data_IF_953295462588
#
_entry.id   IF_953295462588
#
_cell.length_a   1.000
_cell.length_b   1.000
_cell.length_c   1.000
_cell.angle_alpha   90.00
_cell.angle_beta   90.00
_cell.angle_gamma   90.00
#
_symmetry.space_group_name_H-M   'P 1'
#
loop_
_entity.id
_entity.type
_entity.pdbx_description
1 polymer ?
#
# COMPACT_ATOMS: atom_id res chain seq x y z
N UNK A 1 -9.98 -28.32 22.47
CA UNK A 1 -8.54 -27.66 21.34
C UNK A 1 -8.91 -26.45 20.31
N UNK A 2 -8.60 -25.09 20.67
CA UNK A 2 -8.81 -23.66 19.67
C UNK A 2 -7.57 -24.12 18.89
N UNK A 3 -8.06 -24.38 17.51
CA UNK A 3 -7.24 -23.96 16.56
C UNK A 3 -6.60 -22.40 16.61
N UNK A 4 -5.69 -22.22 16.78
CA UNK A 4 -5.17 -20.89 16.58
C UNK A 4 -4.98 -20.47 14.82
N UNK A 5 -5.92 -20.94 14.05
CA UNK A 5 -5.60 -20.51 12.78
C UNK A 5 -6.36 -19.61 12.42
N UNK A 6 -6.67 -18.56 12.91
CA UNK A 6 -7.87 -17.22 12.14
C UNK A 6 -7.07 -16.06 12.85
N UNK A 7 -6.71 -15.38 11.69
CA UNK A 7 -6.10 -14.20 12.33
C UNK A 7 -7.43 -12.70 11.46
N UNK A 8 -6.87 -11.63 12.68
CA UNK A 8 -8.06 -11.01 12.73
C UNK A 8 -7.47 -9.86 11.60
N UNK A 9 -6.38 -9.51 11.30
CA UNK A 9 -5.50 -8.95 10.32
C UNK A 9 -4.77 -8.73 9.71
N UNK A 10 -4.10 -8.37 8.89
CA UNK A 10 -3.17 -8.17 8.12
C UNK A 10 -2.60 -7.17 7.70
N UNK A 11 -0.97 -6.97 7.92
CA UNK A 11 -0.24 -5.59 7.28
C UNK A 11 0.61 -6.54 6.47
N UNK A 12 0.37 -5.26 5.10
CA UNK A 12 1.24 -5.53 4.26
C UNK A 12 2.44 -4.29 3.70
N UNK A 13 4.12 -3.83 3.74
CA UNK A 13 4.41 -3.37 4.07
C UNK A 13 5.55 -3.61 2.44
N UNK A 14 5.54 -2.67 1.42
CA UNK A 14 5.95 -2.56 0.31
C UNK A 14 7.33 -2.11 -0.16
N UNK A 15 8.42 -2.75 0.23
CA UNK A 15 9.68 -2.12 0.09
C UNK A 15 10.14 -1.53 -1.45
N UNK A 16 9.56 -2.16 -2.10
CA UNK A 16 9.75 -1.87 -3.87
C UNK A 16 9.76 -0.74 -4.72
N UNK A 17 8.65 0.09 -4.14
CA UNK A 17 8.28 1.31 -4.75
C UNK A 17 9.73 2.23 -3.78
N UNK A 18 9.66 2.44 -2.51
CA UNK A 18 11.11 2.99 -2.06
C UNK A 18 12.33 2.82 -1.95
N UNK A 19 12.72 1.59 -2.87
CA UNK A 19 14.24 1.33 -2.99
C UNK A 19 14.27 1.94 -4.26
N UNK A 20 13.07 1.81 -5.30
CA UNK A 20 13.49 2.65 -6.78
C UNK A 20 13.88 4.54 -6.71
N UNK A 21 12.55 4.56 -5.41
CA UNK A 21 12.49 6.02 -5.69
C UNK A 21 13.95 6.67 -4.97
N UNK A 22 14.52 5.42 -4.19
CA UNK A 22 15.94 6.05 -3.77
C UNK A 22 16.60 6.41 -4.93
N UNK A 23 16.82 5.14 -5.93
CA UNK A 23 17.61 5.22 -6.91
C UNK A 23 17.80 6.08 -7.78
N UNK A 24 16.48 6.88 -8.42
CA UNK A 24 15.75 7.53 -9.40
C UNK A 24 15.09 8.56 -9.30
N UNK A 25 15.10 9.00 -7.73
CA UNK A 25 14.19 10.01 -7.07
C UNK A 25 12.44 9.69 -7.60
N UNK A 26 11.50 10.29 -7.21
CA UNK A 26 10.06 10.67 -7.53
C UNK A 26 9.91 10.43 -8.81
N UNK A 27 10.75 11.15 -9.64
CA UNK A 27 10.57 11.19 -11.07
C UNK A 27 10.99 10.25 -12.44
N UNK A 28 11.81 9.34 -11.25
CA UNK A 28 12.46 8.62 -12.41
C UNK A 28 11.23 7.39 -13.18
N UNK A 29 12.37 7.09 -14.17
CA UNK A 29 11.74 6.05 -15.09
C UNK A 29 10.96 5.02 -14.92
N UNK A 30 11.72 4.70 -14.14
CA UNK A 30 11.03 3.09 -13.57
C UNK A 30 10.12 3.44 -12.33
N UNK A 31 9.22 4.45 -11.85
CA UNK A 31 8.73 4.98 -10.71
C UNK A 31 7.13 4.40 -11.60
N UNK A 32 6.62 4.75 -12.51
CA UNK A 32 5.42 4.32 -13.22
C UNK A 32 4.99 2.81 -13.35
N UNK A 33 6.04 2.47 -13.51
CA UNK A 33 6.02 0.60 -13.48
C UNK A 33 6.06 0.71 -12.42
N UNK A 34 6.94 0.64 -11.58
CA UNK A 34 6.62 0.09 -9.75
C UNK A 34 5.24 0.49 -9.50
N UNK A 35 4.84 2.17 -9.92
CA UNK A 35 3.12 2.16 -9.38
C UNK A 35 2.44 0.81 -9.93
N UNK A 36 2.10 0.95 -10.88
CA UNK A 36 1.47 -0.21 -11.39
C UNK A 36 1.60 -1.74 -10.95
N UNK A 37 2.91 -1.63 -10.97
CA UNK A 37 3.20 -3.23 -9.89
C UNK A 37 2.35 -3.20 -8.40
N UNK A 38 2.26 -2.04 -7.97
CA UNK A 38 1.22 -1.59 -6.26
C UNK A 38 -0.22 -1.74 -7.04
N UNK A 39 -0.71 -1.18 -7.59
CA UNK A 39 -1.84 -1.35 -8.16
C UNK A 39 -2.33 -2.58 -8.44
N UNK A 40 -1.83 -3.66 -9.31
CA UNK A 40 -1.91 -4.77 -9.51
C UNK A 40 -2.17 -5.68 -8.49
N UNK A 41 -0.99 -5.84 -7.55
CA UNK A 41 -1.22 -6.43 -6.06
C UNK A 41 -2.26 -5.82 -5.04
N UNK A 42 -2.52 -4.36 -5.07
CA UNK A 42 -4.31 -4.01 -4.81
C UNK A 42 -5.42 -4.86 -5.56
N UNK A 43 -5.49 -4.53 -6.35
CA UNK A 43 -6.49 -5.15 -7.19
C UNK A 43 -6.82 -6.50 -7.00
N UNK A 44 -5.46 -7.55 -6.64
CA UNK A 44 -5.62 -8.94 -6.13
C UNK A 44 -6.22 -9.04 -5.10
N UNK A 45 -5.86 -7.99 -4.31
CA UNK A 45 -6.40 -8.23 -3.06
C UNK A 45 -7.87 -8.11 -2.77
N UNK A 46 -7.93 -6.81 -3.29
CA UNK A 46 -9.85 -6.45 -3.58
C UNK A 46 -10.42 -7.16 -4.25
N UNK A 47 -9.82 -8.08 -5.33
CA UNK A 47 -10.75 -9.04 -6.02
C UNK A 47 -10.86 -10.06 -5.43
N UNK A 48 -10.30 -10.87 -4.15
CA UNK A 48 -10.20 -11.81 -3.22
C UNK A 48 -11.01 -11.38 -2.33
N UNK A 49 -11.25 -10.07 -1.57
CA UNK A 49 -12.42 -9.90 -0.85
C UNK A 49 -13.60 -9.47 -1.25
N UNK A 50 -13.85 -9.26 -2.13
CA UNK A 50 -15.19 -8.71 -3.32
C UNK A 50 -15.86 -10.13 -3.47
N UNK A 51 -14.86 -11.00 -3.91
CA UNK A 51 -15.34 -11.89 -4.53
C UNK A 51 -15.39 -13.76 -4.14
N UNK A 52 -14.90 -14.07 -2.93
CA UNK A 52 -14.42 -14.97 -2.40
C UNK A 52 -15.43 -15.05 -0.93
N UNK A 53 -16.48 -16.35 -1.90
CA UNK A 53 -17.32 -16.96 -0.69
C UNK A 53 -17.11 -16.91 0.67
N UNK A 54 -15.51 -17.25 1.10
CA UNK A 54 -15.56 -17.40 2.45
C UNK A 54 -15.55 -16.05 3.23
N UNK A 55 -15.34 -14.56 2.39
CA UNK A 55 -15.05 -13.29 3.14
C UNK A 55 -15.89 -12.31 2.44
N UNK A 56 -16.97 -12.74 1.39
CA UNK A 56 -18.17 -11.95 0.89
C UNK A 56 -19.59 -11.50 2.03
N UNK A 57 -19.21 -12.35 3.05
CA UNK A 57 -20.49 -12.63 4.07
C UNK A 57 -19.55 -11.68 4.96
N UNK A 58 -18.69 -11.11 5.28
CA UNK A 58 -17.89 -10.37 6.51
C UNK A 58 -17.61 -9.29 6.46
N UNK A 59 -17.59 -8.65 7.47
CA UNK A 59 -17.07 -7.07 7.72
C UNK A 59 -15.54 -6.90 7.19
N UNK A 60 -14.76 -6.75 6.83
CA UNK A 60 -13.69 -6.01 6.39
C UNK A 60 -13.47 -4.90 6.04
N UNK A 61 -12.07 -4.31 6.53
CA UNK A 61 -11.46 -2.57 6.74
C UNK A 61 -10.52 -2.91 5.91
N UNK A 62 -10.43 -2.36 4.39
CA UNK A 62 -8.89 -2.35 3.53
C UNK A 62 -8.35 -1.10 3.73
N UNK A 63 -7.33 -0.71 4.06
CA UNK A 63 -6.37 0.35 4.53
C UNK A 63 -5.58 0.74 3.13
N UNK A 64 -5.11 1.63 2.57
CA UNK A 64 -3.84 1.61 1.84
C UNK A 64 -3.81 3.00 2.11
N UNK A 65 -1.90 3.15 2.56
CA UNK A 65 -1.63 4.88 2.97
C UNK A 65 0.12 4.13 2.87
N UNK A 66 0.69 5.32 2.40
CA UNK A 66 1.67 5.55 2.31
C UNK A 66 2.23 6.17 3.50
N UNK A 67 3.57 5.40 4.33
CA UNK A 67 4.51 6.33 5.54
C UNK A 67 5.03 7.33 5.32
N UNK A 68 5.49 7.60 4.31
CA UNK A 68 6.38 8.42 4.42
C UNK A 68 6.48 9.23 2.79
N UNK A 69 6.50 10.62 2.48
CA UNK A 69 6.99 11.00 1.35
C UNK A 69 8.40 10.94 0.71
N UNK A 70 8.68 11.54 0.06
CA UNK A 70 10.10 11.93 -0.60
C UNK A 70 10.66 13.09 -1.28
N UNK A 71 11.89 13.54 -0.93
CA UNK A 71 12.32 14.21 -1.85
C UNK A 71 12.51 14.53 -3.13
N UNK A 72 12.52 15.34 -4.34
CA UNK A 72 13.44 15.26 -5.72
C UNK A 72 14.52 14.23 -5.66
N UNK A 73 15.54 14.46 -4.92
CA UNK A 73 16.73 13.60 -4.67
C UNK A 73 16.61 11.69 -4.30
N UNK A 74 15.32 11.79 -3.80
CA UNK A 74 15.04 10.38 -3.51
C UNK A 74 15.20 10.02 -1.68
N UNK A 75 15.28 10.83 -0.83
CA UNK A 75 15.71 10.95 0.45
C UNK A 75 14.32 11.01 1.21
N UNK A 76 13.73 10.50 2.08
CA UNK A 76 12.90 10.91 3.04
C UNK A 76 13.45 10.92 4.27
N UNK A 77 13.94 11.77 5.13
CA UNK A 77 14.36 12.19 6.14
C UNK A 77 13.20 13.63 7.06
N UNK A 78 12.97 14.12 6.26
CA UNK A 78 11.69 15.02 6.64
C UNK A 78 12.34 16.57 6.82
N UNK A 79 13.30 16.54 5.61
CA UNK A 79 13.97 17.89 5.76
C UNK A 79 12.95 18.86 4.94
N UNK A 80 12.54 18.25 3.57
CA UNK A 80 11.87 18.65 2.33
C UNK A 80 10.58 18.63 2.59
N UNK A 81 9.74 19.88 1.95
CA UNK A 81 8.38 19.94 1.87
C UNK A 81 7.81 18.51 0.95
N UNK A 82 7.97 18.14 -0.04
CA UNK A 82 7.74 16.82 -0.55
C UNK A 82 8.26 15.41 0.48
N UNK A 83 9.05 15.59 1.58
CA UNK A 83 9.03 14.16 2.71
C UNK A 83 7.66 14.26 3.39
N UNK A 84 7.20 15.72 3.86
CA UNK A 84 6.50 16.01 4.63
C UNK A 84 4.84 15.86 4.25
N UNK A 85 4.66 16.14 3.09
CA UNK A 85 3.55 16.77 2.71
C UNK A 85 2.79 15.70 1.60
N UNK A 86 3.59 14.64 1.01
CA UNK A 86 3.67 14.21 -0.18
C UNK A 86 3.53 12.77 -0.21
N UNK A 87 2.45 12.00 0.54
CA UNK A 87 2.06 10.40 1.00
C UNK A 87 0.85 10.44 0.67
N UNK A 88 0.48 9.29 -0.08
CA UNK A 88 -1.31 9.27 -0.31
C UNK A 88 -1.40 8.53 0.73
N UNK A 89 -2.64 8.72 0.80
CA UNK A 89 -3.81 7.93 2.18
C UNK A 89 -5.29 8.20 1.11
N UNK A 90 -5.55 6.53 1.11
CA UNK A 90 -6.91 5.89 0.43
C UNK A 90 -6.82 4.68 1.45
N UNK A 91 -8.48 5.13 2.22
CA UNK A 91 -9.33 4.36 2.61
C UNK A 91 -10.40 3.53 1.84
N UNK A 92 -10.80 2.52 2.08
CA UNK A 92 -11.47 1.67 1.34
C UNK A 92 -12.39 1.05 2.48
N UNK A 93 -13.74 1.65 3.36
CA UNK A 93 -14.33 1.28 4.19
C UNK A 93 -15.61 1.07 3.46
N UNK A 94 -15.85 -0.76 3.76
CA UNK A 94 -16.69 -1.19 2.93
C UNK A 94 -17.50 -1.70 4.33
N UNK A 95 -18.52 -1.24 4.99
CA UNK A 95 -19.58 -1.54 6.12
C UNK A 95 -20.97 -1.73 5.88
N UNK A 96 -21.20 -3.10 6.03
CA UNK A 96 -22.51 -3.26 5.93
C UNK A 96 -23.60 -1.69 5.62
#
# INVERSE_FOLDING_TARGET
MTTPDTWDGLILHYLGLDHIGHIEGPKGSSIPKKIREMDEVIHSILEVLMNSSSIINKNWLFILTGDHGMSDKGSHGGSTTGEKNNWPFYAWIELE
#
